data_IF_535571686449
#
_entry.id   IF_535571686449
#
_cell.length_a   1.000
_cell.length_b   1.000
_cell.length_c   1.000
_cell.angle_alpha   90.00
_cell.angle_beta   90.00
_cell.angle_gamma   90.00
#
_symmetry.space_group_name_H-M   'P 1'
#
loop_
_entity.id
_entity.type
_entity.pdbx_description
1 polymer ?
#
# COMPACT_ATOMS: atom_id res chain seq x y z
N UNK A 1 -11.35 -11.38 31.00
CA UNK A 1 -11.90 -10.46 30.10
C UNK A 1 -12.20 -9.45 29.83
N UNK A 2 -11.40 -8.43 30.82
CA UNK A 2 -11.32 -7.06 30.49
C UNK A 2 -9.67 -6.48 30.10
N UNK A 3 -9.25 -7.42 29.53
CA UNK A 3 -7.43 -6.98 29.24
C UNK A 3 -7.62 -7.03 27.37
N UNK A 4 -9.02 -7.31 26.52
CA UNK A 4 -8.73 -7.30 25.52
C UNK A 4 -9.49 -6.04 24.59
N UNK A 5 -10.08 -4.95 25.80
CA UNK A 5 -10.62 -4.23 25.16
C UNK A 5 -9.61 -2.60 24.51
N UNK A 6 -8.23 -2.97 25.90
CA UNK A 6 -6.96 -1.71 25.44
C UNK A 6 -6.54 -2.06 24.04
N UNK A 7 -6.27 -3.08 23.91
CA UNK A 7 -5.56 -3.66 22.47
C UNK A 7 -6.09 -3.20 20.92
N UNK A 8 -8.03 -3.41 21.42
CA UNK A 8 -8.49 -3.33 19.90
C UNK A 8 -8.82 -1.60 20.18
N UNK A 9 -8.58 -0.92 21.07
CA UNK A 9 -9.10 0.53 21.03
C UNK A 9 -7.63 0.72 20.19
N UNK A 10 -6.33 0.13 21.12
CA UNK A 10 -5.19 1.17 20.51
C UNK A 10 -5.29 0.85 18.72
N UNK A 11 -5.66 -0.20 18.43
CA UNK A 11 -5.63 -0.37 17.02
C UNK A 11 -6.88 -0.21 16.14
N UNK A 12 -7.94 0.34 16.77
CA UNK A 12 -9.27 1.17 15.88
C UNK A 12 -8.80 2.29 16.18
N UNK A 13 -8.02 2.92 17.25
CA UNK A 13 -7.33 4.08 17.32
C UNK A 13 -6.34 4.86 16.33
N UNK A 14 -5.44 3.80 15.17
CA UNK A 14 -4.60 4.25 14.42
C UNK A 14 -5.20 4.10 13.39
N UNK A 15 -6.28 2.76 13.60
CA UNK A 15 -6.94 2.83 11.66
C UNK A 15 -7.73 4.50 12.07
N UNK A 16 -8.34 5.08 12.69
CA UNK A 16 -9.42 6.13 12.77
C UNK A 16 -8.38 7.48 12.14
N UNK A 17 -7.29 7.44 13.09
CA UNK A 17 -6.03 8.56 13.23
C UNK A 17 -6.09 8.54 11.18
N UNK A 18 -5.51 7.54 11.28
CA UNK A 18 -4.91 7.44 9.39
C UNK A 18 -6.24 7.95 8.71
N UNK A 19 -7.25 7.68 8.86
CA UNK A 19 -8.31 8.27 8.23
C UNK A 19 -8.56 9.52 8.28
N UNK A 20 -8.36 9.85 9.81
CA UNK A 20 -9.20 11.54 9.35
C UNK A 20 -7.91 12.30 9.20
N UNK A 21 -6.39 11.64 9.51
CA UNK A 21 -5.17 12.66 8.77
C UNK A 21 -5.79 12.28 7.20
N UNK A 22 -5.88 12.06 6.81
CA UNK A 22 -6.01 11.66 5.04
C UNK A 22 -7.60 12.73 4.98
N UNK A 23 -8.12 12.96 5.57
CA UNK A 23 -9.25 13.94 5.12
C UNK A 23 -8.87 15.20 5.34
N UNK A 24 -7.58 15.46 6.82
CA UNK A 24 -7.31 16.21 7.09
C UNK A 24 -6.09 17.16 6.02
N UNK A 25 -5.41 16.53 4.72
CA UNK A 25 -4.78 16.57 4.60
C UNK A 25 -5.74 17.23 2.65
N UNK A 26 -6.50 16.74 2.70
CA UNK A 26 -7.62 16.73 1.09
C UNK A 26 -9.20 17.31 1.77
N UNK A 27 -9.03 19.03 2.65
CA UNK A 27 -10.26 19.72 2.37
C UNK A 27 -10.99 19.23 0.95
N UNK A 28 -11.88 18.52 0.52
CA UNK A 28 -12.79 18.86 -0.56
C UNK A 28 -13.77 19.65 0.03
N UNK A 29 -13.65 20.75 -0.63
CA UNK A 29 -14.66 22.02 -0.48
C UNK A 29 -15.61 22.27 -0.06
N UNK A 30 -15.63 22.99 0.79
CA UNK A 30 -16.34 23.69 1.77
C UNK A 30 -17.73 24.03 0.80
N UNK A 31 -19.26 23.45 0.96
CA UNK A 31 -20.01 24.04 0.59
C UNK A 31 -20.73 24.05 1.62
N UNK A 32 -21.20 25.48 2.60
CA UNK A 32 -21.93 25.59 3.21
C UNK A 32 -23.25 25.87 2.83
N UNK A 33 -24.35 25.26 3.39
CA UNK A 33 -26.12 25.62 3.31
C UNK A 33 -26.14 26.68 3.70
N UNK A 34 -27.22 27.67 3.54
CA UNK A 34 -27.80 28.45 3.96
C UNK A 34 -28.10 29.48 2.83
N UNK A 35 -29.45 29.48 2.00
CA UNK A 35 -30.75 30.35 2.21
C UNK A 35 -31.67 30.45 0.67
N UNK A 36 -32.37 29.42 1.37
CA UNK A 36 -33.80 29.92 0.69
C UNK A 36 -34.72 30.49 0.69
N UNK A 37 -34.31 31.69 -0.03
CA UNK A 37 -35.96 32.26 -0.28
C UNK A 37 -36.20 32.98 -1.39
N UNK A 38 -37.83 33.04 -2.34
CA UNK A 38 -38.48 33.19 -2.82
C UNK A 38 -38.73 34.75 -3.39
N UNK A 39 -38.85 35.05 -4.87
CA UNK A 39 -39.85 36.05 -4.96
C UNK A 39 -39.53 35.65 -6.94
N UNK A 40 -40.58 35.82 -7.51
CA UNK A 40 -41.85 36.25 -8.47
C UNK A 40 -40.93 36.76 -9.85
N UNK A 41 -41.42 35.85 -10.90
CA UNK A 41 -42.14 36.36 -11.86
C UNK A 41 -41.73 37.75 -12.58
N UNK A 42 -40.94 38.01 -13.75
CA UNK A 42 -41.49 38.57 -14.89
C UNK A 42 -41.19 37.90 -16.50
N UNK A 43 -42.39 37.50 -17.54
CA UNK A 43 -42.17 37.33 -18.71
C UNK A 43 -41.98 38.45 -19.61
N UNK A 44 -41.71 38.64 -20.60
CA UNK A 44 -42.14 39.08 -21.90
C UNK A 44 -41.98 38.00 -22.90
N UNK A 45 -42.76 37.67 -24.24
CA UNK A 45 -42.59 37.13 -25.26
C UNK A 45 -42.70 37.87 -26.19
N UNK A 46 -42.69 37.32 -27.35
CA UNK A 46 -41.39 36.37 -28.08
C UNK A 46 -40.89 37.72 -29.87
N UNK A 47 -40.06 36.50 -30.74
CA UNK A 47 -40.05 37.35 -31.63
C UNK A 47 -39.61 36.66 -32.74
N UNK A 48 -39.94 35.98 -33.98
CA UNK A 48 -39.95 35.12 -34.72
C UNK A 48 -38.90 35.76 -36.38
N UNK A 49 -38.07 34.99 -36.66
CA UNK A 49 -38.55 34.94 -37.72
C UNK A 49 -36.98 33.98 -38.61
N UNK A 50 -37.65 33.16 -39.63
CA UNK A 50 -36.50 32.83 -40.59
C UNK A 50 -35.91 31.57 -40.45
N UNK A 51 -36.26 30.38 -41.37
CA UNK A 51 -36.07 29.34 -41.71
C UNK A 51 -35.16 29.55 -43.19
N UNK A 52 -33.72 29.02 -43.50
CA UNK A 52 -34.38 28.38 -44.86
C UNK A 52 -33.57 27.20 -44.72
N UNK A 53 -34.03 26.20 -46.12
CA UNK A 53 -33.75 24.99 -46.29
C UNK A 53 -32.17 24.28 -46.53
N UNK A 54 -31.94 23.07 -46.14
CA UNK A 54 -31.48 21.86 -46.91
C UNK A 54 -29.80 22.12 -47.83
N UNK A 55 -29.18 21.83 -47.50
CA UNK A 55 -27.97 21.00 -48.19
C UNK A 55 -27.47 19.65 -47.27
N UNK A 56 -27.51 18.52 -47.91
CA UNK A 56 -26.68 17.32 -47.72
C UNK A 56 -25.45 17.39 -47.28
N UNK A 57 -25.24 16.76 -46.30
CA UNK A 57 -24.00 15.54 -46.15
C UNK A 57 -24.00 14.36 -45.51
N UNK A 58 -23.41 13.65 -46.57
CA UNK A 58 -23.02 11.93 -46.61
C UNK A 58 -23.37 11.70 -45.09
N UNK A 59 -24.16 10.66 -44.86
CA UNK A 59 -24.30 9.86 -43.91
C UNK A 59 -22.94 8.68 -43.54
N UNK A 60 -22.04 9.52 -43.06
CA UNK A 60 -20.48 8.84 -42.66
C UNK A 60 -21.34 8.19 -41.75
N UNK A 61 -21.42 6.97 -41.68
CA UNK A 61 -21.69 5.79 -41.09
C UNK A 61 -20.73 6.15 -39.83
N UNK A 62 -21.42 6.68 -38.70
CA UNK A 62 -20.72 6.62 -37.67
C UNK A 62 -20.54 5.20 -37.23
N UNK A 63 -19.52 4.53 -37.24
CA UNK A 63 -19.36 3.42 -36.43
C UNK A 63 -19.48 4.17 -34.79
N UNK A 64 -20.72 3.57 -34.77
CA UNK A 64 -20.98 3.60 -32.97
C UNK A 64 -19.92 2.52 -32.12
N UNK A 65 -19.11 3.37 -31.85
CA UNK A 65 -17.91 2.43 -31.13
C UNK A 65 -18.57 2.43 -29.98
N UNK A 66 -19.79 1.44 -30.11
CA UNK A 66 -20.31 0.53 -29.12
C UNK A 66 -19.25 -1.01 -29.36
N UNK A 67 -18.03 -1.03 -29.62
CA UNK A 67 -17.33 -1.66 -28.65
C UNK A 67 -17.38 -1.85 -27.05
N UNK A 68 -18.03 -3.13 -26.67
CA UNK A 68 -17.72 -3.39 -25.48
C UNK A 68 -17.00 -2.95 -24.74
N UNK A 69 -16.17 -2.07 -24.38
CA UNK A 69 -14.99 -1.62 -23.84
C UNK A 69 -14.32 -2.68 -22.20
N UNK A 70 -14.81 -3.57 -22.36
CA UNK A 70 -14.71 -4.80 -21.17
C UNK A 70 -13.60 -5.87 -21.68
N UNK A 71 -12.11 -5.71 -21.31
CA UNK A 71 -11.45 -7.39 -21.21
C UNK A 71 -10.45 -7.30 -22.38
N UNK A 72 -9.86 -6.18 -22.52
CA UNK A 72 -8.38 -6.45 -22.39
C UNK A 72 -7.62 -5.99 -21.58
N UNK A 73 -7.27 -6.62 -20.21
CA UNK A 73 -6.54 -6.43 -19.76
C UNK A 73 -5.11 -6.35 -19.98
N UNK A 74 -4.20 -5.23 -20.48
CA UNK A 74 -3.31 -4.94 -21.37
C UNK A 74 -2.32 -5.46 -20.52
N UNK A 75 -1.40 -6.36 -20.55
CA UNK A 75 -0.44 -6.75 -20.21
C UNK A 75 0.59 -5.44 -19.90
N UNK A 76 1.65 -5.77 -18.88
CA UNK A 76 2.58 -5.11 -18.64
C UNK A 76 3.75 -5.54 -19.11
N UNK A 77 4.54 -5.16 -20.34
CA UNK A 77 5.24 -5.90 -20.91
C UNK A 77 6.63 -5.14 -20.76
N UNK A 78 6.97 -4.01 -20.10
CA UNK A 78 8.05 -3.05 -20.06
C UNK A 78 8.10 -2.06 -18.46
N UNK A 79 9.20 -2.26 -17.77
CA UNK A 79 9.44 -0.75 -16.67
C UNK A 79 8.60 0.32 -16.74
N UNK A 80 8.51 0.86 -18.28
CA UNK A 80 8.29 1.87 -18.57
C UNK A 80 6.31 2.06 -18.52
N UNK A 81 5.65 0.68 -18.66
CA UNK A 81 4.82 0.59 -18.67
C UNK A 81 3.97 0.49 -17.08
N UNK A 82 5.06 -0.19 -16.54
CA UNK A 82 4.90 -0.44 -15.06
C UNK A 82 4.83 0.66 -13.99
N UNK A 83 5.56 1.55 -13.96
CA UNK A 83 6.09 2.86 -13.89
C UNK A 83 4.86 3.78 -14.01
N UNK A 84 3.91 3.77 -15.26
CA UNK A 84 2.82 5.19 -15.53
C UNK A 84 1.89 4.05 -14.95
N UNK A 85 1.55 2.92 -14.91
CA UNK A 85 0.73 2.00 -14.42
C UNK A 85 0.32 2.93 -13.13
N UNK A 86 1.71 2.30 -12.02
CA UNK A 86 1.75 2.90 -10.84
C UNK A 86 1.62 4.25 -10.35
N UNK A 87 2.06 5.33 -11.59
CA UNK A 87 1.73 6.55 -11.18
C UNK A 87 0.69 6.69 -11.10
N UNK A 88 -0.21 6.11 -12.15
CA UNK A 88 -1.89 6.49 -12.27
C UNK A 88 -2.84 5.77 -11.43
N UNK A 89 -2.17 4.79 -10.07
CA UNK A 89 -3.19 4.06 -9.28
C UNK A 89 -3.54 5.02 -7.98
N UNK A 90 -4.33 5.87 -8.32
CA UNK A 90 -5.45 6.16 -7.43
C UNK A 90 -5.90 5.10 -6.17
N UNK A 91 -4.87 5.73 -4.84
CA UNK A 91 -4.86 4.70 -3.68
C UNK A 91 -5.98 5.16 -3.14
N UNK A 92 -7.04 6.10 -3.21
CA UNK A 92 -7.61 6.53 -2.33
C UNK A 92 -9.34 6.20 -2.98
N UNK A 93 -9.43 5.16 -3.92
CA UNK A 93 -10.40 4.16 -4.66
C UNK A 93 -9.88 3.06 -4.56
N UNK A 94 -10.69 2.17 -3.35
CA UNK A 94 -10.85 0.80 -4.12
C UNK A 94 -10.69 0.40 -5.27
N UNK A 95 -11.60 1.10 -6.84
CA UNK A 95 -11.62 0.55 -7.71
C UNK A 95 -10.15 0.82 -8.53
N UNK A 96 -9.71 1.60 -8.66
CA UNK A 96 -8.47 2.20 -9.52
C UNK A 96 -7.33 0.83 -8.59
N UNK A 97 -6.96 0.75 -7.33
CA UNK A 97 -6.14 0.17 -7.05
C UNK A 97 -6.50 -2.29 -7.41
N UNK A 98 -7.85 -2.30 -7.26
CA UNK A 98 -8.21 -3.53 -7.90
C UNK A 98 -7.96 -3.43 -9.65
N UNK A 99 -8.19 -2.61 -10.57
CA UNK A 99 -7.60 -2.47 -11.77
C UNK A 99 -6.13 -2.77 -11.95
N UNK A 100 -5.70 -2.07 -11.16
CA UNK A 100 -3.98 -1.91 -10.99
C UNK A 100 -3.86 -2.98 -10.80
N UNK A 101 -3.97 -4.07 -9.64
CA UNK A 101 -3.07 -5.04 -9.18
C UNK A 101 -3.94 -6.14 -10.18
N UNK A 102 -5.18 -6.03 -11.25
CA UNK A 102 -5.86 -6.99 -11.44
C UNK A 102 -4.84 -7.17 -13.27
N UNK A 103 -4.10 -5.59 -13.45
CA UNK A 103 -3.64 -5.67 -14.63
C UNK A 103 -2.15 -6.67 -14.59
N UNK A 104 -1.53 -5.80 -13.17
CA UNK A 104 -0.32 -6.19 -12.69
C UNK A 104 -0.28 -7.93 -12.62
N UNK A 105 -1.42 -8.85 -11.89
CA UNK A 105 -2.04 -9.95 -12.74
C UNK A 105 -1.88 -11.04 -13.57
N UNK A 106 -2.16 -10.01 -14.38
CA UNK A 106 -2.27 -11.10 -15.98
C UNK A 106 -1.11 -10.80 -16.36
N UNK A 107 -0.19 -10.34 -16.19
CA UNK A 107 1.41 -10.15 -16.67
C UNK A 107 2.18 -11.49 -15.93
N UNK A 108 3.44 -11.54 -16.44
CA UNK A 108 4.95 -12.50 -16.16
C UNK A 108 4.81 -12.56 -14.54
N UNK A 109 4.25 -12.86 -13.58
CA UNK A 109 4.91 -12.48 -12.18
C UNK A 109 6.25 -12.54 -11.84
N UNK A 110 7.40 -13.19 -12.96
CA UNK A 110 8.96 -13.01 -12.25
C UNK A 110 9.18 -11.25 -13.30
N UNK A 111 8.55 -11.25 -14.25
CA UNK A 111 8.95 -9.61 -14.70
C UNK A 111 7.75 -8.69 -13.97
N UNK A 112 6.83 -9.02 -13.38
CA UNK A 112 6.70 -7.97 -12.55
C UNK A 112 7.04 -7.50 -11.34
N UNK A 113 7.30 -8.80 -10.90
CA UNK A 113 8.38 -9.07 -9.42
C UNK A 113 9.78 -8.36 -9.33
N UNK A 114 10.52 -8.32 -10.89
CA UNK A 114 11.58 -7.35 -11.35
C UNK A 114 11.70 -5.81 -11.51
N UNK A 115 10.63 -5.28 -12.00
CA UNK A 115 9.81 -4.49 -11.79
C UNK A 115 9.26 -3.53 -10.40
N UNK A 116 9.40 -4.25 -10.00
CA UNK A 116 8.70 -3.42 -8.37
C UNK A 116 10.06 -3.47 -7.20
N UNK A 117 11.06 -4.10 -7.78
CA UNK A 117 12.25 -3.80 -7.61
C UNK A 117 13.09 -3.06 -8.10
N UNK A 118 13.66 -3.20 -9.18
CA UNK A 118 13.96 -1.81 -9.83
C UNK A 118 13.39 -0.74 -9.96
N UNK A 119 12.00 -0.73 -9.52
CA UNK A 119 11.36 1.05 -9.21
C UNK A 119 11.53 1.37 -7.75
N UNK A 120 11.70 0.19 -6.92
CA UNK A 120 12.28 0.56 -5.35
C UNK A 120 13.95 1.07 -5.38
N UNK A 121 14.22 0.39 -6.24
CA UNK A 121 16.27 1.08 -6.38
C UNK A 121 16.07 2.51 -6.66
N UNK A 122 15.25 2.68 -8.08
CA UNK A 122 15.04 4.31 -8.33
C UNK A 122 14.15 4.94 -7.60
N UNK A 123 13.29 4.70 -6.78
CA UNK A 123 12.98 5.97 -5.66
C UNK A 123 13.23 5.96 -4.56
N UNK A 124 13.47 4.93 -3.95
CA UNK A 124 14.71 4.59 -3.18
C UNK A 124 14.53 6.14 -2.03
N UNK A 125 15.72 7.33 -1.63
CA UNK A 125 15.45 8.41 -1.42
C UNK A 125 14.68 9.53 -1.77
N UNK A 126 14.07 9.66 -3.12
CA UNK A 126 14.18 10.35 -4.55
C UNK A 126 12.69 11.06 -4.13
N UNK A 127 11.80 9.87 -4.09
CA UNK A 127 9.96 9.96 -3.92
C UNK A 127 9.46 9.25 -3.18
N UNK A 128 8.93 9.88 -2.19
CA UNK A 128 8.49 9.30 -1.11
C UNK A 128 6.97 8.79 -1.15
N UNK A 129 6.34 9.70 -2.04
CA UNK A 129 4.98 9.69 -2.62
C UNK A 129 4.94 8.33 -3.63
N UNK A 130 5.67 7.99 -4.33
CA UNK A 130 5.78 6.88 -5.27
C UNK A 130 6.71 5.61 -4.74
N UNK A 131 7.24 6.19 -3.66
CA UNK A 131 7.75 4.63 -3.00
C UNK A 131 6.23 4.01 -2.06
N UNK A 132 5.47 4.85 -1.37
CA UNK A 132 4.42 4.43 -0.89
C UNK A 132 3.52 3.69 -1.72
N UNK A 133 3.16 4.37 -2.99
CA UNK A 133 2.10 3.72 -3.76
C UNK A 133 2.84 2.22 -4.29
N UNK A 134 3.86 2.33 -4.45
CA UNK A 134 4.49 0.79 -5.01
C UNK A 134 4.49 -0.04 -4.13
N UNK A 135 4.92 0.35 -2.69
CA UNK A 135 4.59 -1.04 -1.41
C UNK A 135 3.21 -0.84 -1.08
N UNK A 136 2.24 -0.31 -1.14
CA UNK A 136 0.95 -0.17 -1.07
C UNK A 136 0.25 -1.26 -2.63
N UNK A 137 0.59 -1.03 -3.69
CA UNK A 137 0.35 -1.89 -4.50
C UNK A 137 0.80 -3.27 -4.90
N UNK A 138 2.11 -3.33 -4.46
CA UNK A 138 2.94 -4.97 -3.92
C UNK A 138 1.74 -5.63 -3.01
N UNK A 139 1.51 -4.85 -1.63
CA UNK A 139 0.93 -5.36 -0.37
C UNK A 139 -0.40 -5.76 -0.89
N UNK A 140 -0.84 -5.41 -1.68
CA UNK A 140 -2.34 -5.82 -2.60
C UNK A 140 -2.36 -6.34 -3.70
N UNK A 141 -1.05 -6.86 -4.24
CA UNK A 141 -0.84 -7.85 -5.50
C UNK A 141 -0.60 -9.27 -4.35
N UNK A 142 -0.06 -9.21 -3.55
CA UNK A 142 -0.07 -10.93 -2.78
C UNK A 142 0.73 -12.07 -3.58
N UNK A 143 2.03 -11.60 -4.41
CA UNK A 143 2.68 -12.45 -5.38
C UNK A 143 3.49 -12.95 -4.57
N UNK A 144 3.70 -13.98 -4.33
CA UNK A 144 5.29 -15.27 -3.91
C UNK A 144 5.99 -14.83 -4.35
N UNK A 145 5.89 -14.10 -5.55
CA UNK A 145 7.70 -13.54 -6.58
C UNK A 145 8.35 -12.47 -5.91
N UNK A 146 6.84 -11.90 -5.42
CA UNK A 146 7.67 -10.65 -4.34
C UNK A 146 8.53 -10.91 -3.39
N UNK A 147 8.55 -12.15 -3.17
CA UNK A 147 10.08 -12.48 -2.04
C UNK A 147 10.97 -11.19 -1.64
N UNK A 148 12.01 -11.33 -2.91
CA UNK A 148 12.83 -10.71 -2.60
C UNK A 148 12.59 -9.04 -2.65
N UNK A 149 11.38 -8.34 -3.00
CA UNK A 149 11.22 -6.78 -2.86
C UNK A 149 10.75 -6.43 -1.62
N UNK A 150 9.92 -7.55 -0.76
CA UNK A 150 9.88 -7.92 0.38
C UNK A 150 10.84 -7.79 1.57
N UNK A 151 11.87 -9.13 1.23
CA UNK A 151 13.39 -8.50 1.87
C UNK A 151 14.00 -7.64 2.03
N UNK A 152 14.09 -7.04 0.54
CA UNK A 152 14.69 -5.69 0.29
C UNK A 152 14.41 -4.69 1.25
N UNK A 153 13.03 -4.50 1.23
CA UNK A 153 12.57 -3.59 2.64
C UNK A 153 12.66 -3.88 3.72
N UNK A 154 12.53 -5.01 4.28
CA UNK A 154 12.83 -5.44 5.32
C UNK A 154 14.90 -5.20 5.88
N UNK A 155 15.28 -5.12 4.94
CA UNK A 155 16.41 -5.39 5.10
C UNK A 155 16.90 -3.97 4.64
N UNK A 156 16.06 -2.68 4.67
CA UNK A 156 15.85 -1.33 4.40
C UNK A 156 16.95 -1.24 3.21
N UNK A 157 17.06 -1.99 2.21
CA UNK A 157 18.15 -1.90 1.05
C UNK A 157 17.17 -1.52 -0.30
N UNK A 158 17.00 -0.46 -0.76
CA UNK A 158 17.34 1.00 -0.17
C UNK A 158 16.56 1.25 0.88
N UNK A 159 17.41 2.18 1.77
CA UNK A 159 16.78 2.74 2.61
C UNK A 159 16.02 4.25 2.10
N UNK A 160 14.77 4.46 3.01
CA UNK A 160 13.49 5.29 2.55
C UNK A 160 14.22 6.80 2.96
N UNK A 161 14.86 6.66 3.94
CA UNK A 161 15.78 8.17 4.32
C UNK A 161 17.31 7.57 3.99
N UNK A 162 18.16 8.91 4.16
CA UNK A 162 19.74 9.09 4.22
C UNK A 162 20.01 8.55 5.61
N UNK A 163 19.88 8.79 6.71
CA UNK A 163 19.41 8.44 8.11
C UNK A 163 18.64 8.24 8.77
N UNK A 164 18.10 6.96 8.96
CA UNK A 164 16.86 6.00 9.19
C UNK A 164 16.88 6.41 11.05
N UNK A 165 18.36 5.67 11.28
CA UNK A 165 18.30 5.67 12.71
C UNK A 165 18.51 6.86 13.64
N UNK A 166 18.81 8.54 13.10
CA UNK A 166 18.40 9.46 13.87
C UNK A 166 17.05 9.49 14.23
N UNK A 167 16.32 8.88 13.47
CA UNK A 167 14.42 8.91 14.41
C UNK A 167 14.14 7.79 15.53
N UNK A 168 15.19 7.71 15.68
CA UNK A 168 15.12 6.73 16.96
C UNK A 168 15.15 7.71 18.48
N UNK A 169 16.13 8.41 17.85
CA UNK A 169 16.25 9.31 19.32
C UNK A 169 15.46 10.59 19.58
N UNK A 170 14.40 10.67 18.84
CA UNK A 170 13.26 11.97 19.61
C UNK A 170 12.53 11.97 20.31
N UNK A 171 12.50 10.60 21.26
CA UNK A 171 11.59 10.90 22.47
C UNK A 171 10.40 10.59 22.21
N UNK A 172 9.45 11.36 21.41
CA UNK A 172 8.41 10.78 20.77
C UNK A 172 8.25 10.08 19.16
N UNK A 173 7.67 9.47 18.54
CA UNK A 173 7.58 9.55 17.20
C UNK A 173 7.45 10.02 16.54
N UNK A 174 8.38 10.56 15.40
CA UNK A 174 8.32 11.38 14.13
C UNK A 174 7.32 10.59 13.07
N UNK A 175 7.03 11.68 12.39
CA UNK A 175 6.30 10.87 10.82
C UNK A 175 7.02 9.87 9.94
N UNK A 176 8.42 10.10 10.11
CA UNK A 176 9.62 9.45 9.28
C UNK A 176 9.73 7.99 9.88
N UNK A 177 9.68 7.87 11.50
CA UNK A 177 9.75 7.18 12.04
C UNK A 177 8.28 6.07 11.79
N UNK A 178 7.21 6.70 12.02
CA UNK A 178 6.15 5.91 11.53
C UNK A 178 6.03 5.14 10.27
N UNK A 179 6.65 6.18 9.31
CA UNK A 179 6.17 5.61 7.81
C UNK A 179 7.56 4.22 7.72
N UNK A 180 8.44 4.52 8.36
CA UNK A 180 9.62 3.03 8.60
C UNK A 180 8.74 2.31 9.04
N UNK A 181 8.65 2.24 10.62
CA UNK A 181 7.92 1.04 10.87
C UNK A 181 6.71 0.95 10.35
N UNK A 182 5.85 1.66 9.74
CA UNK A 182 4.91 0.83 8.59
C UNK A 182 5.22 -0.61 7.47
N UNK A 183 6.56 0.72 6.49
CA UNK A 183 7.22 -0.52 5.64
C UNK A 183 7.75 -1.45 6.24
N UNK A 184 8.17 -1.56 7.45
CA UNK A 184 8.67 -2.63 7.81
C UNK A 184 8.11 -4.00 8.51
N UNK A 185 6.84 -3.36 9.13
CA UNK A 185 5.62 -4.57 9.22
C UNK A 185 5.09 -4.90 7.98
N UNK A 186 4.53 -4.25 7.34
CA UNK A 186 4.35 -4.77 5.91
C UNK A 186 5.05 -5.47 5.51
N UNK A 187 6.64 -5.48 5.45
CA UNK A 187 7.43 -6.39 4.56
C UNK A 187 7.38 -7.76 5.59
N UNK A 188 7.41 -7.67 6.79
CA UNK A 188 7.13 -8.81 8.04
C UNK A 188 5.91 -9.45 7.52
N UNK A 189 4.69 -8.54 7.61
CA UNK A 189 3.49 -9.53 7.10
C UNK A 189 3.61 -10.25 6.32
N UNK A 190 4.52 -9.54 4.80
CA UNK A 190 4.24 -10.26 3.69
C UNK A 190 4.97 -11.67 3.43
N UNK A 191 6.27 -11.33 3.86
CA UNK A 191 7.05 -12.64 3.83
C UNK A 191 6.64 -13.53 4.74
N UNK A 192 5.41 -13.54 6.19
CA UNK A 192 5.03 -14.18 6.35
C UNK A 192 3.74 -14.74 5.79
N UNK A 193 3.35 -14.19 5.53
CA UNK A 193 2.44 -14.77 4.29
C UNK A 193 2.97 -15.82 3.29
N UNK A 194 4.47 -15.91 2.54
CA UNK A 194 4.98 -15.98 1.81
C UNK A 194 5.33 -17.36 2.23
N UNK A 195 5.98 -17.38 3.60
CA UNK A 195 6.66 -18.35 4.54
C UNK A 195 5.73 -19.39 4.96
N UNK A 196 4.52 -19.84 4.62
CA UNK A 196 3.63 -20.63 4.72
C UNK A 196 3.68 -21.79 3.33
N UNK A 197 4.46 -21.37 2.28
CA UNK A 197 4.87 -21.72 1.15
C UNK A 197 5.73 -21.86 0.83
N UNK A 198 7.57 -20.91 1.12
CA UNK A 198 8.40 -21.11 1.05
C UNK A 198 9.22 -21.01 2.13
N UNK A 199 10.12 -21.78 2.56
CA UNK A 199 10.90 -21.92 3.37
C UNK A 199 12.61 -20.93 3.28
N UNK A 200 12.56 -20.23 2.71
CA UNK A 200 13.27 -19.49 2.64
C UNK A 200 12.84 -18.37 3.46
N UNK A 201 11.35 -17.64 2.80
CA UNK A 201 10.79 -16.85 4.01
C UNK A 201 10.74 -17.41 5.28
N UNK A 202 10.39 -18.57 5.48
CA UNK A 202 10.56 -18.93 6.97
C UNK A 202 11.51 -18.81 7.46
N UNK A 203 12.74 -18.89 6.75
CA UNK A 203 14.12 -18.78 7.44
C UNK A 203 14.70 -17.13 7.51
N UNK A 204 14.39 -16.55 6.23
CA UNK A 204 14.56 -14.99 6.48
C UNK A 204 13.93 -14.41 7.93
N UNK A 205 12.87 -14.93 8.15
CA UNK A 205 11.82 -14.04 9.42
C UNK A 205 12.82 -14.96 10.76
N UNK A 206 12.86 -16.36 10.73
CA UNK A 206 14.00 -16.57 12.02
C UNK A 206 15.00 -16.30 12.10
N UNK A 207 15.89 -15.75 10.74
CA UNK A 207 16.81 -14.64 10.98
C UNK A 207 16.65 -13.32 11.66
N UNK A 208 15.63 -12.67 10.61
CA UNK A 208 15.28 -11.57 11.19
C UNK A 208 15.44 -11.22 13.17
N UNK A 209 14.66 -12.13 13.16
CA UNK A 209 14.52 -12.54 14.67
C UNK A 209 15.57 -12.39 15.60
N UNK A 210 16.29 -13.20 15.20
CA UNK A 210 17.44 -13.67 16.15
C UNK A 210 18.84 -13.16 15.94
N UNK A 211 18.86 -12.24 14.72
CA UNK A 211 20.05 -11.40 14.01
C UNK A 211 19.61 -10.12 13.04
N UNK A 212 18.97 -9.07 14.33
CA UNK A 212 18.61 -8.04 13.91
C UNK A 212 19.26 -7.12 13.19
N UNK A 213 19.49 -7.01 11.86
CA UNK A 213 20.00 -6.36 10.90
C UNK A 213 20.49 -4.40 11.27
N UNK A 214 19.65 -4.28 11.96
CA UNK A 214 19.71 -2.82 12.19
C UNK A 214 18.88 -2.45 13.60
N UNK A 215 19.12 -1.80 14.36
CA UNK A 215 18.35 -0.59 15.26
C UNK A 215 17.31 -0.41 14.92
N UNK A 216 16.62 -0.75 13.83
CA UNK A 216 15.49 -0.03 13.44
C UNK A 216 14.31 -1.59 13.53
N UNK A 217 15.04 -2.57 13.81
CA UNK A 217 14.09 -3.88 14.22
C UNK A 217 14.35 -4.20 15.30
N UNK A 218 13.68 -3.21 15.91
CA UNK A 218 13.02 -3.00 17.49
C UNK A 218 12.50 -4.60 18.09
N UNK A 219 12.64 -4.56 19.30
CA UNK A 219 11.59 -5.47 19.87
C UNK A 219 9.92 -5.62 19.59
N UNK A 220 9.26 -4.90 18.70
CA UNK A 220 8.01 -4.70 18.65
C UNK A 220 8.11 -5.26 17.31
N UNK A 221 9.01 -5.41 16.06
CA UNK A 221 9.44 -5.52 14.85
C UNK A 221 9.67 -7.16 14.83
N UNK A 222 10.53 -7.54 15.70
CA UNK A 222 10.99 -9.10 15.98
C UNK A 222 9.92 -9.75 16.59
N UNK A 223 8.87 -9.53 17.27
CA UNK A 223 8.00 -9.89 17.82
C UNK A 223 7.05 -10.03 16.56
N UNK A 224 6.32 -9.26 15.87
CA UNK A 224 5.70 -9.49 14.42
C UNK A 224 6.33 -10.57 13.51
N UNK A 225 7.64 -10.29 13.75
CA UNK A 225 8.08 -10.89 12.78
C UNK A 225 7.88 -12.45 13.47
N UNK A 226 8.13 -12.91 14.49
CA UNK A 226 7.55 -14.40 15.73
C UNK A 226 6.34 -14.81 15.22
N UNK A 227 5.79 -13.74 15.44
CA UNK A 227 3.88 -13.85 15.16
C UNK A 227 3.78 -14.89 13.52
N UNK A 228 4.17 -13.69 12.81
CA UNK A 228 3.88 -14.05 11.20
C UNK A 228 5.23 -15.27 11.34
N UNK A 229 5.90 -16.09 11.71
CA UNK A 229 6.62 -17.06 11.63
C UNK A 229 6.20 -18.54 12.28
N UNK A 230 5.35 -17.87 13.59
CA UNK A 230 4.54 -19.19 14.45
C UNK A 230 3.28 -19.20 13.46
N UNK A 231 2.56 -18.38 12.57
CA UNK A 231 1.72 -18.61 12.09
C UNK A 231 1.63 -19.26 10.74
N UNK A 232 3.08 -19.19 9.72
CA UNK A 232 3.40 -19.77 8.78
C UNK A 232 4.10 -21.38 9.42
N UNK A 233 4.91 -21.65 10.07
CA UNK A 233 5.69 -22.70 10.68
C UNK A 233 5.93 -22.32 11.89
N UNK A 234 4.71 -23.01 12.89
CA UNK A 234 5.12 -23.58 14.22
C UNK A 234 6.57 -23.92 15.15
N UNK A 235 7.06 -25.22 14.13
CA UNK A 235 8.55 -26.11 14.40
C UNK A 235 8.97 -24.41 14.46
N UNK A 236 9.25 -24.11 13.36
CA UNK A 236 10.70 -22.92 13.61
C UNK A 236 10.52 -22.09 14.43
N UNK A 237 9.17 -21.51 14.17
CA UNK A 237 9.00 -20.75 16.22
C UNK A 237 9.49 -20.97 17.04
N UNK A 238 8.97 -22.68 17.43
CA UNK A 238 9.48 -22.99 18.13
C UNK A 238 11.03 -23.04 18.65
N UNK A 239 12.01 -23.50 17.49
CA UNK A 239 12.70 -23.34 17.73
C UNK A 239 13.76 -21.95 17.67
N UNK A 240 12.77 -21.16 17.08
CA UNK A 240 13.65 -19.32 17.52
C UNK A 240 13.34 -19.20 19.15
N UNK A 241 12.56 -19.59 19.40
CA UNK A 241 11.89 -19.01 20.82
C UNK A 241 13.44 -19.80 22.02
N UNK A 242 13.80 -21.15 21.68
CA UNK A 242 14.85 -21.84 22.20
C UNK A 242 16.35 -21.26 21.97
N UNK A 243 16.31 -20.75 20.70
CA UNK A 243 17.72 -20.04 19.98
C UNK A 243 18.20 -18.75 20.61
N UNK A 244 16.54 -17.86 21.20
CA UNK A 244 16.88 -16.59 21.60
C UNK A 244 17.51 -16.63 23.19
N UNK A 245 18.64 -15.78 23.07
CA UNK A 245 19.30 -15.54 24.25
C UNK A 245 18.63 -15.41 25.49
N UNK A 246 18.92 -15.76 26.68
CA UNK A 246 17.78 -15.44 28.64
C UNK A 246 17.70 -14.38 28.73
N UNK A 247 18.88 -12.95 28.59
CA UNK A 247 18.77 -11.71 28.39
C UNK A 247 17.80 -11.32 27.70
N UNK A 248 17.69 -11.52 26.16
CA UNK A 248 17.06 -11.10 24.95
C UNK A 248 15.26 -10.71 25.42
N UNK A 249 15.41 -9.36 25.67
CA UNK A 249 14.19 -8.94 26.16
C UNK A 249 12.77 -9.33 25.30
N UNK A 250 12.68 -9.59 23.89
CA UNK A 250 11.89 -10.17 22.94
C UNK A 250 11.70 -11.87 23.91
N UNK A 251 12.44 -12.55 24.45
CA UNK A 251 12.28 -13.72 25.04
C UNK A 251 11.67 -13.59 25.86
N UNK A 252 11.71 -12.59 26.66
CA UNK A 252 10.58 -12.70 28.03
C UNK A 252 9.27 -12.35 27.88
N UNK A 253 8.80 -11.06 26.73
CA UNK A 253 7.82 -10.77 26.32
C UNK A 253 7.12 -11.97 25.35
N UNK A 254 7.63 -12.83 25.11
CA UNK A 254 7.10 -14.28 24.06
C UNK A 254 7.14 -15.16 25.26
N UNK A 255 7.50 -15.57 26.14
CA UNK A 255 7.24 -16.34 27.32
C UNK A 255 6.04 -15.73 28.42
N UNK A 256 5.88 -14.48 28.45
CA UNK A 256 5.61 -13.82 29.88
C UNK A 256 4.01 -13.02 29.18
N UNK A 257 3.09 -13.99 29.00
CA UNK A 257 1.80 -13.77 28.21
C UNK A 257 0.85 -12.35 29.35
#
# INVERSE_FOLDING_TARGET
MKKYLGVLAVILSFAVLSTLFYLKKNPVLGIEPEHFRAAKNVVPAPTALAAPETMSHKKTTGQSITGTLEDRVSRVDSDSEFNILLANANLSTTLSVAKTTQVLRSGDPIKIATFFKATLELLAQKDSDQRERLVFIANELQSDQLLGFWQDIALRTPARFEDETKYLDFGEPTEELLSIHQELLNSVRNIGLIASRDSKAAEFLSNLILHPSSPLHDEFIRERAFISLKEADLSASIRVLKLLDKADPLRDRLISP
#
